data_IF_046858862974
#
_entry.id   IF_046858862974
#
_cell.length_a   1.000
_cell.length_b   1.000
_cell.length_c   1.000
_cell.angle_alpha   90.00
_cell.angle_beta   90.00
_cell.angle_gamma   90.00
#
_symmetry.space_group_name_H-M   'P 1'
#
loop_
_entity.id
_entity.type
_entity.pdbx_description
1 polymer ?
#
# COMPACT_ATOMS: atom_id res chain seq x y z
N UNK A 1 0.55 20.00 -17.84
CA UNK A 1 0.68 19.61 -15.99
C UNK A 1 0.73 18.22 -15.77
N UNK A 2 2.31 18.71 -15.12
CA UNK A 2 3.14 17.12 -14.77
C UNK A 2 1.64 15.84 -13.85
N UNK A 3 1.44 15.06 -14.56
CA UNK A 3 0.74 13.96 -14.10
C UNK A 3 1.56 12.81 -13.09
N UNK A 4 0.70 12.83 -11.77
CA UNK A 4 1.83 11.85 -10.83
C UNK A 4 1.24 10.78 -10.58
N UNK A 5 1.86 9.64 -10.88
CA UNK A 5 1.58 8.34 -10.52
C UNK A 5 1.28 8.31 -8.78
N UNK A 6 1.04 7.60 -8.22
CA UNK A 6 0.80 7.35 -6.68
C UNK A 6 0.53 5.77 -6.30
N UNK A 7 1.36 5.66 -5.53
CA UNK A 7 1.55 3.87 -5.79
C UNK A 7 1.26 3.72 -4.03
N UNK A 8 0.56 2.24 -3.67
CA UNK A 8 1.07 2.03 -2.05
C UNK A 8 0.77 0.44 -2.05
N UNK A 9 1.58 -0.28 -1.12
CA UNK A 9 1.33 -1.63 -0.68
C UNK A 9 1.56 -2.50 -2.26
N UNK A 10 2.57 -2.50 -2.52
CA UNK A 10 3.09 -3.04 -3.62
C UNK A 10 3.77 -4.56 -3.20
N UNK A 11 4.15 -5.07 -1.50
CA UNK A 11 4.63 -6.17 -1.26
C UNK A 11 4.95 -7.14 -1.71
N UNK A 12 6.48 -6.51 -2.32
CA UNK A 12 7.40 -7.37 -3.62
C UNK A 12 6.69 -7.90 -4.75
N UNK A 13 5.14 -7.95 -5.14
CA UNK A 13 4.53 -7.88 -6.54
C UNK A 13 5.61 -6.85 -7.49
N UNK A 14 6.68 -7.77 -8.12
CA UNK A 14 7.25 -6.88 -9.11
C UNK A 14 6.13 -6.74 -10.30
N UNK A 15 6.13 -8.13 -10.86
CA UNK A 15 5.22 -8.15 -11.98
C UNK A 15 4.05 -7.12 -11.69
N UNK A 16 2.78 -6.48 -10.62
CA UNK A 16 1.89 -5.80 -10.73
C UNK A 16 2.85 -4.79 -10.53
N UNK A 17 3.78 -4.29 -10.21
CA UNK A 17 4.24 -3.02 -9.97
C UNK A 17 4.98 -2.49 -11.59
N UNK A 18 5.19 -3.69 -12.53
CA UNK A 18 5.86 -3.00 -13.70
C UNK A 18 5.13 -2.86 -14.31
N UNK A 19 3.37 -4.02 -14.35
CA UNK A 19 2.53 -3.44 -15.30
C UNK A 19 1.62 -2.22 -15.16
N UNK A 20 1.81 -1.36 -13.69
CA UNK A 20 1.47 -0.54 -13.20
C UNK A 20 2.37 0.49 -13.84
N UNK A 21 3.67 0.68 -13.49
CA UNK A 21 4.36 1.36 -14.55
C UNK A 21 4.13 1.83 -15.54
N UNK A 22 4.21 0.43 -17.06
CA UNK A 22 3.43 0.65 -18.08
C UNK A 22 2.21 1.68 -18.48
N UNK A 23 1.33 1.12 -18.04
CA UNK A 23 0.03 1.68 -17.90
C UNK A 23 0.20 3.62 -17.48
N UNK A 24 0.99 3.75 -16.38
CA UNK A 24 1.37 5.44 -15.62
C UNK A 24 2.04 5.98 -17.00
N UNK A 25 3.11 5.37 -17.15
CA UNK A 25 3.96 5.83 -18.59
C UNK A 25 2.98 5.97 -19.83
N UNK A 26 2.20 5.35 -19.98
CA UNK A 26 1.40 5.64 -21.26
C UNK A 26 -0.03 6.49 -20.88
N UNK A 27 -0.24 6.49 -19.51
CA UNK A 27 -0.96 7.91 -19.43
C UNK A 27 -0.12 9.06 -19.52
N UNK A 28 0.86 9.05 -19.52
CA UNK A 28 1.87 10.32 -19.18
C UNK A 28 2.39 10.51 -18.26
N UNK A 29 2.35 9.88 -17.03
CA UNK A 29 2.86 10.27 -15.77
C UNK A 29 4.40 9.92 -16.21
N UNK A 30 4.90 11.37 -15.37
CA UNK A 30 6.15 11.16 -15.43
C UNK A 30 7.36 11.35 -14.12
N UNK A 31 6.07 11.46 -13.06
CA UNK A 31 6.50 11.85 -11.50
C UNK A 31 5.69 10.31 -10.57
N UNK A 32 6.44 9.76 -9.93
CA UNK A 32 5.78 8.87 -9.26
C UNK A 32 6.23 8.79 -7.42
N UNK A 33 5.44 8.17 -6.97
CA UNK A 33 5.51 8.56 -5.57
C UNK A 33 4.88 7.10 -5.07
N UNK A 34 5.25 6.95 -3.68
CA UNK A 34 5.20 5.51 -3.45
C UNK A 34 4.91 5.56 -1.71
N UNK A 35 3.75 5.09 -1.11
CA UNK A 35 2.89 5.12 0.17
C UNK A 35 3.43 4.09 0.94
N UNK A 36 4.79 3.55 0.80
CA UNK A 36 4.74 2.19 1.69
C UNK A 36 4.49 0.88 1.11
N UNK A 37 4.82 0.17 2.25
CA UNK A 37 4.69 -1.41 2.38
C UNK A 37 4.80 -2.21 1.13
N UNK A 38 6.28 -1.84 0.93
CA UNK A 38 7.08 -2.12 -0.56
C UNK A 38 7.49 -3.59 -0.49
N UNK A 39 7.39 -4.09 -0.15
CA UNK A 39 8.80 -5.57 -0.06
C UNK A 39 7.61 -6.76 1.05
N UNK A 40 6.99 -6.40 1.94
CA UNK A 40 6.71 -7.08 2.43
C UNK A 40 5.60 -8.43 1.82
N UNK A 41 5.61 -9.62 1.50
CA UNK A 41 5.23 -10.85 0.75
C UNK A 41 6.19 -11.77 0.42
N UNK A 42 5.35 -13.10 -0.16
CA UNK A 42 5.85 -14.22 -0.29
C UNK A 42 6.24 -14.43 -1.96
N UNK A 43 6.56 -13.06 -2.33
CA UNK A 43 6.87 -12.76 -3.53
C UNK A 43 8.04 -12.36 -3.85
N UNK A 44 8.55 -11.28 -4.30
CA UNK A 44 10.00 -10.97 -5.46
C UNK A 44 10.78 -9.85 -3.98
N UNK A 45 10.31 -9.81 -2.96
CA UNK A 45 11.08 -8.52 -2.05
C UNK A 45 12.41 -7.90 -2.86
N UNK A 46 13.63 -9.38 -3.21
CA UNK A 46 14.74 -8.62 -2.99
C UNK A 46 14.33 -8.10 -4.88
N UNK A 47 14.16 -8.48 -5.77
CA UNK A 47 14.35 -8.12 -6.92
C UNK A 47 13.55 -6.61 -6.96
N UNK A 48 12.08 -6.94 -6.51
CA UNK A 48 11.63 -5.60 -6.17
C UNK A 48 12.35 -4.41 -5.73
N UNK A 49 12.86 -4.34 -4.44
CA UNK A 49 13.85 -3.83 -4.00
C UNK A 49 14.88 -2.81 -4.99
N UNK A 50 15.93 -3.81 -5.47
CA UNK A 50 16.64 -3.64 -6.54
C UNK A 50 16.19 -2.72 -7.79
N UNK A 51 14.58 -3.00 -8.11
CA UNK A 51 13.88 -2.44 -9.07
C UNK A 51 13.79 -1.01 -8.65
N UNK A 52 13.25 -0.48 -7.25
CA UNK A 52 12.68 0.85 -6.61
C UNK A 52 14.23 1.42 -6.38
N UNK A 53 14.98 0.88 -5.48
CA UNK A 53 16.69 1.34 -5.59
C UNK A 53 16.94 2.41 -6.86
N UNK A 54 16.62 1.52 -7.63
CA UNK A 54 17.35 1.88 -8.92
C UNK A 54 16.66 3.42 -10.04
N UNK A 55 15.09 3.93 -9.02
CA UNK A 55 14.17 5.04 -8.92
C UNK A 55 14.19 6.24 -8.45
N UNK A 56 14.56 7.01 -8.30
CA UNK A 56 14.74 8.71 -7.32
C UNK A 56 12.92 8.94 -7.21
N UNK A 57 12.59 7.71 -6.64
CA UNK A 57 10.63 8.09 -6.21
C UNK A 57 10.61 8.49 -4.91
N UNK A 58 9.99 9.54 -4.39
CA UNK A 58 9.85 9.92 -2.82
C UNK A 58 8.92 8.96 -2.19
N UNK A 59 9.39 8.60 -1.34
CA UNK A 59 8.82 6.82 -0.92
C UNK A 59 8.88 7.09 0.35
N UNK A 60 7.78 6.92 0.99
CA UNK A 60 7.62 6.51 2.95
C UNK A 60 7.36 5.06 3.32
N UNK A 61 7.71 5.03 4.22
CA UNK A 61 7.48 3.45 4.66
C UNK A 61 6.33 3.68 5.85
N UNK A 62 5.94 2.08 5.12
CA UNK A 62 4.44 1.81 5.83
C UNK A 62 4.58 0.75 7.00
N UNK A 63 3.82 -0.03 7.62
CA UNK A 63 3.92 -0.41 9.15
C UNK A 63 4.87 -1.84 8.54
N UNK A 64 4.71 -2.33 7.53
CA UNK A 64 6.07 -3.48 7.22
C UNK A 64 7.46 -3.04 7.23
N UNK A 65 7.68 -2.01 6.84
CA UNK A 65 8.66 -1.54 6.45
C UNK A 65 9.72 -1.12 7.99
N UNK A 66 8.38 -0.53 9.27
CA UNK A 66 8.81 -0.33 10.16
C UNK A 66 8.89 -2.28 11.19
N UNK A 67 8.35 -2.69 10.50
CA UNK A 67 8.40 -4.17 10.87
C UNK A 67 9.78 -5.05 11.15
N UNK A 68 9.89 -5.04 9.28
CA UNK A 68 11.14 -5.60 8.80
C UNK A 68 12.45 -5.02 9.65
N UNK A 69 12.27 -3.79 10.00
CA UNK A 69 13.43 -3.16 10.54
C UNK A 69 13.52 -3.31 11.97
N UNK A 70 12.32 -3.24 12.93
CA UNK A 70 12.29 -3.26 14.70
C UNK A 70 12.12 -4.71 15.26
N UNK A 71 11.16 -5.66 14.55
CA UNK A 71 10.48 -7.26 14.85
C UNK A 71 11.76 -8.01 15.27
N UNK A 72 11.97 -8.42 16.05
CA UNK A 72 12.78 -9.76 15.97
C UNK A 72 12.43 -10.63 15.76
N UNK A 73 12.69 -11.89 14.48
CA UNK A 73 12.69 -12.64 13.40
C UNK A 73 11.43 -13.59 13.85
N UNK A 74 11.46 -14.18 15.22
CA UNK A 74 10.10 -14.66 16.23
C UNK A 74 9.04 -14.35 15.95
N UNK A 75 8.60 -12.53 16.17
CA UNK A 75 7.52 -12.04 15.96
C UNK A 75 7.40 -11.42 14.91
N UNK A 76 7.88 -11.59 14.22
CA UNK A 76 7.86 -11.02 12.04
C UNK A 76 6.40 -12.06 12.31
N UNK A 77 5.52 -10.94 11.52
CA UNK A 77 4.16 -12.02 10.39
C UNK A 77 5.51 -12.57 9.57
N UNK A 78 4.00 -13.95 9.12
CA UNK A 78 4.99 -14.72 7.82
C UNK A 78 5.43 -13.98 6.74
N UNK A 79 4.48 -12.73 6.01
CA UNK A 79 5.22 -12.15 5.24
C UNK A 79 6.43 -11.54 5.50
N UNK A 80 6.65 -10.92 6.63
CA UNK A 80 7.58 -10.20 7.01
C UNK A 80 8.95 -10.95 6.80
N UNK A 81 9.00 -12.16 7.92
CA UNK A 81 9.27 -13.42 7.98
C UNK A 81 10.06 -14.00 6.73
N UNK A 82 9.00 -13.96 5.82
CA UNK A 82 10.15 -14.50 3.90
C UNK A 82 10.45 -13.05 3.62
N UNK A 83 9.94 -12.04 3.28
CA UNK A 83 11.05 -10.47 2.90
C UNK A 83 12.38 -10.31 3.91
N UNK A 84 12.18 -10.47 4.84
CA UNK A 84 13.48 -10.01 5.49
C UNK A 84 14.77 -11.34 5.30
N UNK A 85 14.42 -12.62 5.32
CA UNK A 85 15.25 -13.49 5.12
C UNK A 85 15.66 -13.22 3.59
N UNK A 86 15.32 -12.20 2.51
CA UNK A 86 16.02 -12.84 1.21
C UNK A 86 16.57 -11.06 0.65
N UNK A 87 16.17 -10.00 1.64
CA UNK A 87 16.75 -8.86 1.62
C UNK A 87 18.73 -8.65 2.31
N UNK A 88 19.58 -8.18 1.95
CA UNK A 88 20.88 -7.51 1.41
C UNK A 88 20.67 -7.08 2.62
N UNK A 89 21.90 -6.04 3.51
CA UNK A 89 22.02 -5.25 4.08
C UNK A 89 22.21 -3.77 3.22
N UNK A 90 22.19 -3.59 1.82
CA UNK A 90 22.04 -2.75 1.13
C UNK A 90 20.79 -2.13 1.21
N UNK A 91 19.84 -3.12 1.20
CA UNK A 91 18.03 -3.23 0.83
C UNK A 91 17.38 -2.82 2.26
N UNK A 92 18.28 -3.34 3.17
CA UNK A 92 17.37 -2.85 4.26
C UNK A 92 17.38 -1.86 4.80
N UNK A 93 19.37 -1.08 3.89
CA UNK A 93 19.49 0.29 4.56
C UNK A 93 19.22 1.54 3.76
N UNK A 94 18.28 0.99 2.85
CA UNK A 94 17.50 1.45 2.26
C UNK A 94 16.01 1.76 2.45
N UNK A 95 15.54 0.73 2.83
CA UNK A 95 14.20 0.74 3.40
C UNK A 95 14.37 2.04 4.92
N UNK A 96 15.52 1.31 5.56
CA UNK A 96 15.41 2.13 6.74
C UNK A 96 15.87 4.01 6.80
N UNK A 97 16.09 4.42 5.24
CA UNK A 97 16.13 5.72 5.11
C UNK A 97 14.87 6.19 4.43
N UNK A 98 13.80 5.46 4.38
CA UNK A 98 12.55 5.58 4.13
C UNK A 98 11.90 6.04 5.04
N UNK A 99 11.11 7.62 5.39
CA UNK A 99 10.46 8.89 6.39
C UNK A 99 9.13 7.55 6.61
N UNK A 100 8.49 7.84 7.16
CA UNK A 100 7.55 7.76 7.70
C UNK A 100 5.98 8.72 7.57
N UNK A 101 6.50 9.71 7.24
CA UNK A 101 5.73 10.61 6.62
C UNK A 101 6.46 11.85 5.95
N UNK A 102 5.81 12.15 4.89
CA UNK A 102 6.40 13.62 4.10
C UNK A 102 5.65 14.69 3.50
N UNK A 103 5.97 15.63 3.68
CA UNK A 103 5.57 17.05 3.34
C UNK A 103 5.72 16.97 1.83
N UNK A 104 5.47 16.26 1.03
CA UNK A 104 5.79 16.16 -0.65
C UNK A 104 5.68 17.10 -1.60
N UNK A 105 5.12 18.11 -1.35
CA UNK A 105 4.68 19.21 -2.43
C UNK A 105 3.81 19.97 -1.43
N UNK A 106 3.84 21.53 -2.06
CA UNK A 106 2.88 22.44 -1.10
C UNK A 106 1.48 22.38 -1.39
N UNK A 107 0.77 21.75 -0.35
CA UNK A 107 -0.61 21.18 -0.04
C UNK A 107 -0.85 19.47 -0.44
N UNK A 108 0.28 18.87 -0.49
CA UNK A 108 0.33 17.49 -0.25
C UNK A 108 0.88 16.52 0.94
N UNK A 109 0.21 15.85 1.49
CA UNK A 109 1.04 15.34 2.67
C UNK A 109 1.08 13.90 2.30
N UNK A 110 2.29 13.28 2.66
CA UNK A 110 1.97 11.39 2.30
C UNK A 110 2.13 10.85 4.10
N UNK A 111 1.46 9.82 4.11
CA UNK A 111 0.96 8.85 5.25
C UNK A 111 0.77 7.57 4.91
N UNK A 112 1.02 6.69 5.47
CA UNK A 112 0.86 5.58 5.19
C UNK A 112 -0.67 4.92 5.77
N UNK A 113 -0.70 4.87 7.05
CA UNK A 113 -2.07 4.98 7.25
C UNK A 113 -2.50 6.29 7.81
N UNK A 114 -2.65 6.73 9.00
CA UNK A 114 -2.79 8.65 9.27
C UNK A 114 -1.48 9.16 9.43
N UNK A 115 -1.53 10.24 9.79
CA UNK A 115 -0.69 10.98 10.18
C UNK A 115 0.02 10.74 11.93
N UNK A 116 -0.19 10.22 12.51
CA UNK A 116 -0.10 9.63 13.63
C UNK A 116 0.10 8.46 13.83
N UNK A 117 0.03 7.29 12.71
CA UNK A 117 -0.25 5.80 12.89
C UNK A 117 -0.27 5.12 11.75
N UNK A 118 0.44 4.37 11.49
CA UNK A 118 0.84 3.73 10.43
C UNK A 118 0.48 2.51 10.00
N UNK A 119 -0.32 2.11 11.47
CA UNK A 119 -1.33 0.90 11.38
C UNK A 119 -3.04 1.42 11.51
N UNK A 120 -2.90 2.67 11.33
CA UNK A 120 -5.19 2.75 11.73
C UNK A 120 -5.46 3.75 10.21
N UNK A 121 -6.27 2.67 9.46
CA UNK A 121 -6.41 3.16 8.37
C UNK A 121 -7.36 4.34 8.02
N UNK A 122 -6.76 5.02 7.21
CA UNK A 122 -7.72 6.57 7.17
C UNK A 122 -9.02 5.98 6.75
N UNK A 123 -9.33 5.81 5.78
CA UNK A 123 -11.06 6.14 5.80
C UNK A 123 -11.82 4.93 5.88
N UNK A 124 -11.44 4.09 6.50
CA UNK A 124 -12.10 2.90 7.37
C UNK A 124 -11.85 2.73 8.74
N UNK A 125 -12.75 2.51 9.62
CA UNK A 125 -12.92 1.82 10.52
C UNK A 125 -13.38 0.16 10.76
N UNK A 126 -12.23 -0.32 11.58
CA UNK A 126 -12.22 -1.39 12.28
C UNK A 126 -13.05 -1.57 13.53
N UNK A 127 -13.58 -2.36 13.32
CA UNK A 127 -14.92 -2.55 14.73
C UNK A 127 -15.30 -4.19 14.92
N UNK A 128 -16.43 -4.36 16.02
CA UNK A 128 -16.75 -5.65 15.92
C UNK A 128 -17.16 -6.47 14.84
N UNK A 129 -18.14 -5.46 13.78
CA UNK A 129 -19.11 -5.93 13.45
C UNK A 129 -18.05 -6.27 11.88
N UNK A 130 -16.53 -6.23 12.02
CA UNK A 130 -15.86 -6.06 10.72
C UNK A 130 -15.27 -4.78 10.23
N UNK A 131 -14.99 -4.11 8.78
CA UNK A 131 -14.77 -2.94 8.65
C UNK A 131 -15.76 -2.25 7.98
N UNK A 132 -15.76 -0.97 8.28
CA UNK A 132 -16.83 0.46 7.73
C UNK A 132 -16.00 1.22 7.21
N UNK A 133 -16.92 1.93 6.31
CA UNK A 133 -16.54 3.78 6.08
C UNK A 133 -16.44 4.06 7.39
N UNK A 134 -14.98 5.23 7.39
CA UNK A 134 -15.23 5.73 8.75
C UNK A 134 -15.88 6.96 8.84
N UNK A 135 -16.57 7.86 9.86
CA UNK A 135 -17.14 8.75 9.66
C UNK A 135 -16.26 10.22 9.70
N UNK A 136 -17.18 11.15 9.33
CA UNK A 136 -16.45 12.54 9.18
C UNK A 136 -15.67 13.11 10.38
N UNK A 137 -16.45 12.72 11.62
CA UNK A 137 -16.12 12.86 13.09
C UNK A 137 -14.47 12.23 13.17
N UNK A 138 -14.35 11.10 12.93
CA UNK A 138 -13.06 9.79 12.94
C UNK A 138 -11.98 10.53 11.71
N UNK A 139 -12.88 10.57 10.85
CA UNK A 139 -11.80 11.50 9.59
C UNK A 139 -10.98 12.32 10.24
N UNK A 140 -11.80 14.01 10.96
CA UNK A 140 -11.07 14.83 11.28
C UNK A 140 -10.28 14.95 12.63
N UNK A 141 -10.41 13.56 13.29
CA UNK A 141 -9.80 13.00 14.52
C UNK A 141 -8.75 12.85 14.20
N UNK A 142 -8.51 11.74 12.98
CA UNK A 142 -7.37 11.36 12.74
C UNK A 142 -6.52 12.34 11.69
N UNK A 143 -7.09 13.32 11.15
CA UNK A 143 -6.25 14.21 10.71
C UNK A 143 -5.41 14.71 11.64
N UNK A 144 -5.59 15.25 13.00
CA UNK A 144 -5.25 15.88 13.42
C UNK A 144 -5.31 17.64 13.28
N UNK A 145 -3.76 18.03 13.77
CA UNK A 145 -3.76 19.10 13.19
C UNK A 145 -3.12 19.22 11.58
N UNK A 146 -3.22 18.24 10.93
CA UNK A 146 -2.93 18.61 9.19
C UNK A 146 -3.53 19.69 9.02
N UNK A 147 -3.06 20.22 7.90
CA UNK A 147 -3.97 21.76 7.27
C UNK A 147 -3.88 21.47 5.56
N UNK A 148 -2.93 20.57 5.18
CA UNK A 148 -3.06 19.82 3.56
C UNK A 148 -4.22 19.75 2.99
N UNK A 149 -4.06 20.54 1.79
CA UNK A 149 -5.77 20.32 0.85
C UNK A 149 -5.55 18.59 0.50
N UNK A 150 -4.34 17.87 0.46
CA UNK A 150 -4.69 16.72 0.12
C UNK A 150 -4.02 16.26 0.85
N UNK A 151 -4.40 14.98 1.28
CA UNK A 151 -3.53 13.48 2.62
C UNK A 151 -3.69 12.52 1.43
N UNK A 152 -2.55 12.10 1.08
CA UNK A 152 -2.22 11.09 0.65
C UNK A 152 -1.77 9.65 1.71
N UNK A 153 -2.69 8.56 1.40
CA UNK A 153 -2.65 7.63 2.32
C UNK A 153 -2.72 6.15 1.57
N UNK A 154 -2.19 4.96 2.37
CA UNK A 154 -2.00 3.39 1.83
C UNK A 154 -2.85 2.59 2.78
N UNK A 155 -2.46 1.32 3.30
CA UNK A 155 -2.68 0.44 4.30
C UNK A 155 -4.04 -0.10 3.93
N UNK A 156 -4.80 0.26 3.74
CA UNK A 156 -6.06 -0.38 3.62
C UNK A 156 -6.01 -1.50 2.38
N UNK A 157 -5.70 -1.25 1.51
CA UNK A 157 -5.36 -1.52 0.06
C UNK A 157 -7.10 -1.27 -0.64
N UNK A 158 -8.01 -0.45 -0.24
CA UNK A 158 -8.90 0.03 -0.71
C UNK A 158 -8.67 1.37 -1.44
N UNK A 159 -8.84 1.31 -2.69
CA UNK A 159 -8.87 2.81 -3.50
C UNK A 159 -10.61 3.63 -3.03
N UNK A 160 -10.49 5.02 -2.90
CA UNK A 160 -10.78 5.96 -2.36
C UNK A 160 -10.27 7.01 -2.15
N UNK A 161 -11.59 8.05 -1.92
CA UNK A 161 -11.29 9.36 -1.43
C UNK A 161 -12.67 10.09 -0.70
N UNK A 162 -12.39 10.99 0.48
CA UNK A 162 -13.06 11.85 0.67
C UNK A 162 -12.61 12.87 1.32
N UNK A 163 -13.59 13.98 1.00
CA UNK A 163 -13.61 15.14 1.22
C UNK A 163 -14.35 15.42 2.50
N UNK A 164 -13.33 15.96 3.30
CA UNK A 164 -13.92 16.59 4.64
C UNK A 164 -14.40 17.99 4.53
N UNK A 165 -15.51 18.57 5.29
CA UNK A 165 -16.16 19.88 5.48
C UNK A 165 -15.55 21.14 5.42
N UNK A 166 -14.53 20.89 6.02
CA UNK A 166 -13.54 22.04 5.24
C UNK A 166 -12.49 22.27 4.55
N UNK A 167 -13.13 21.58 3.13
CA UNK A 167 -12.10 21.17 1.85
C UNK A 167 -10.94 20.55 1.66
N UNK A 168 -10.68 19.53 2.81
CA UNK A 168 -9.38 18.77 2.67
C UNK A 168 -9.88 17.84 2.20
N UNK A 169 -8.97 16.93 1.84
CA UNK A 169 -9.42 15.54 0.77
C UNK A 169 -8.13 14.38 1.32
N UNK A 170 -8.88 13.59 1.32
CA UNK A 170 -7.91 12.35 1.78
C UNK A 170 -8.13 11.22 0.58
N UNK A 171 -7.59 10.31 0.04
CA UNK A 171 -7.10 9.54 -0.66
C UNK A 171 -6.33 8.64 -0.37
N UNK A 172 -6.72 7.20 -0.82
CA UNK A 172 -5.99 6.17 -0.99
C UNK A 172 -6.05 5.51 -2.21
N UNK A 173 -5.22 5.04 -3.32
CA UNK A 173 -4.74 4.98 -4.30
C UNK A 173 -5.02 3.38 -4.75
N UNK A 174 -5.51 2.62 -3.11
CA UNK A 174 -5.71 0.92 -3.54
C UNK A 174 -4.31 0.46 -3.45
N UNK A 175 -4.40 -1.20 -2.99
CA UNK A 175 -2.70 -1.73 -3.21
C UNK A 175 -2.47 -2.05 -4.54
N UNK A 176 -1.07 -1.77 -5.12
CA UNK A 176 -0.51 -2.43 -6.02
C UNK A 176 -0.27 -3.88 -6.28
N UNK A 177 0.10 -4.80 -5.04
CA UNK A 177 0.35 -6.41 -4.71
C UNK A 177 -0.46 -6.97 -4.56
N UNK A 178 -1.50 -6.19 -3.62
CA UNK A 178 -2.03 -7.40 -3.15
C UNK A 178 -3.38 -7.16 -2.53
N UNK A 179 -4.64 -7.98 -2.96
CA UNK A 179 -6.12 -7.16 -3.04
C UNK A 179 -6.76 -7.65 -2.08
N UNK A 180 -6.21 -8.77 -1.14
CA UNK A 180 -6.98 -9.32 -0.19
C UNK A 180 -5.82 -9.62 0.60
N UNK A 181 -6.65 -9.40 2.15
CA UNK A 181 -5.81 -10.00 3.82
C UNK A 181 -5.96 -10.28 4.97
N UNK A 182 -6.03 -10.93 5.61
CA UNK A 182 -6.86 -10.99 7.21
C UNK A 182 -5.82 -10.18 8.36
N UNK A 183 -6.04 -9.71 8.53
CA UNK A 183 -5.38 -8.88 10.00
C UNK A 183 -6.34 -8.89 11.19
N UNK A 184 -5.44 -8.78 12.46
CA UNK A 184 -5.98 -9.54 13.83
C UNK A 184 -6.26 -8.02 14.43
N UNK A 185 -5.35 -6.71 13.99
CA UNK A 185 -5.14 -5.42 14.98
C UNK A 185 -6.33 -4.61 14.32
N UNK A 186 -6.69 -3.72 15.29
CA UNK A 186 -6.87 -4.03 16.47
C UNK A 186 -7.85 -5.18 17.05
N UNK A 187 -8.29 -5.48 15.89
CA UNK A 187 -9.78 -6.65 16.04
C UNK A 187 -9.75 -7.64 14.88
N UNK A 188 -9.81 -8.46 14.73
CA UNK A 188 -9.89 -9.63 13.72
C UNK A 188 -10.57 -8.82 12.68
N UNK A 189 -10.39 -8.98 11.55
CA UNK A 189 -11.22 -8.09 10.38
C UNK A 189 -10.80 -8.92 8.91
N UNK A 190 -11.07 -8.44 7.86
CA UNK A 190 -10.76 -9.19 6.21
C UNK A 190 -11.26 -8.33 5.23
N UNK A 191 -10.06 -7.69 4.80
CA UNK A 191 -10.09 -6.44 3.11
C UNK A 191 -10.08 -7.17 2.47
N UNK A 192 -10.93 -7.45 1.30
CA UNK A 192 -11.18 -7.60 -0.14
C UNK A 192 -11.60 -6.72 -0.91
N UNK A 193 -11.15 -6.99 -2.03
CA UNK A 193 -11.31 -6.06 -3.05
C UNK A 193 -12.10 -6.44 -4.33
N UNK A 194 -12.49 -8.16 -4.30
CA UNK A 194 -13.23 -8.93 -4.93
C UNK A 194 -12.68 -9.20 -6.26
N UNK A 195 -11.55 -8.55 -6.86
CA UNK A 195 -10.83 -8.49 -8.28
C UNK A 195 -9.28 -8.38 -8.20
N UNK A 196 -8.83 -9.01 -8.71
CA UNK A 196 -7.07 -9.63 -8.33
C UNK A 196 -6.04 -8.13 -9.26
N UNK A 197 -6.82 -7.39 -9.77
CA UNK A 197 -6.07 -6.42 -10.79
C UNK A 197 -5.25 -5.35 -9.92
N UNK A 198 -4.24 -4.81 -10.22
CA UNK A 198 -3.11 -4.25 -9.40
C UNK A 198 -4.30 -2.27 -9.18
N UNK A 199 -3.89 -1.69 -8.07
CA UNK A 199 -3.83 -0.22 -7.96
C UNK A 199 -3.51 0.45 -8.42
N UNK A 200 -3.72 1.65 -8.51
CA UNK A 200 -3.07 2.71 -8.52
C UNK A 200 -3.81 4.33 -8.31
N UNK A 201 -3.18 5.58 -8.36
CA UNK A 201 -4.19 6.59 -8.88
C UNK A 201 -3.21 7.83 -9.41
N UNK A 202 -3.91 8.32 -10.10
CA UNK A 202 -3.35 9.54 -10.86
C UNK A 202 -3.88 10.80 -10.36
N UNK A 203 -2.51 11.70 -10.03
CA UNK A 203 -3.45 13.08 -10.03
C UNK A 203 -2.77 13.86 -10.82
N UNK A 204 -3.59 15.03 -11.47
CA UNK A 204 -3.73 15.78 -12.31
C UNK A 204 -4.46 16.87 -12.47
N UNK A 205 -3.65 18.09 -12.40
CA UNK A 205 -4.57 19.40 -11.89
C UNK A 205 -5.80 19.19 -10.73
N UNK A 206 -4.87 18.42 -9.44
CA UNK A 206 -6.30 18.65 -8.37
C UNK A 206 -6.99 17.10 -8.69
N UNK A 207 -7.37 16.80 -9.60
CA UNK A 207 -8.42 15.63 -9.76
C UNK A 207 -7.19 14.47 -10.19
N UNK A 208 -7.67 13.58 -8.85
CA UNK A 208 -7.32 11.85 -8.98
C UNK A 208 -8.48 11.02 -9.87
N UNK A 209 -7.72 9.69 -10.49
CA UNK A 209 -8.53 9.21 -10.82
C UNK A 209 -7.50 7.87 -10.93
N UNK A 210 -8.79 7.03 -10.21
CA UNK A 210 -8.15 5.50 -9.82
C UNK A 210 -8.19 4.75 -10.62
N UNK A 211 -7.65 3.68 -11.20
CA UNK A 211 -7.15 2.65 -12.15
C UNK A 211 -6.65 1.54 -11.78
N UNK A 212 -6.98 0.74 -12.76
CA UNK A 212 -6.97 -0.84 -12.15
C UNK A 212 -6.75 -1.51 -13.38
N UNK A 213 -5.38 -2.30 -13.08
CA UNK A 213 -4.35 -3.18 -14.48
C UNK A 213 -4.01 -4.33 -14.40
N UNK A 214 -4.22 -4.80 -15.44
CA UNK A 214 -4.46 -6.36 -15.30
C UNK A 214 -2.70 -6.30 -15.38
N UNK A 215 -2.33 -7.71 -15.34
CA UNK A 215 -0.92 -8.20 -14.77
C UNK A 215 -1.57 -9.75 -14.96
N UNK A 216 0.32 -10.51 -14.68
CA UNK A 216 0.13 -11.89 -14.64
C UNK A 216 -0.07 -12.22 -13.19
N UNK A 217 -1.25 -12.22 -12.90
CA UNK A 217 -1.83 -12.73 -11.08
C UNK A 217 -1.65 -13.93 -10.80
N UNK A 218 -1.68 -14.26 -12.08
CA UNK A 218 -1.60 -16.38 -11.64
C UNK A 218 -0.35 -16.91 -11.79
N UNK A 219 0.54 -16.18 -12.30
CA UNK A 219 2.22 -16.21 -11.59
C UNK A 219 2.97 -15.94 -10.58
N UNK A 220 2.07 -14.77 -10.55
CA UNK A 220 2.34 -14.43 -8.26
C UNK A 220 1.46 -15.34 -7.56
N UNK A 221 0.40 -15.61 -7.67
CA UNK A 221 0.02 -16.61 -7.27
C UNK A 221 0.51 -18.00 -6.89
N UNK A 222 0.89 -18.77 -8.03
CA UNK A 222 1.79 -19.85 -8.26
C UNK A 222 3.15 -19.86 -7.64
N UNK A 223 3.38 -18.17 -7.59
CA UNK A 223 5.04 -18.03 -6.67
C UNK A 223 4.46 -18.09 -5.41
N UNK A 224 3.69 -17.86 -4.76
CA UNK A 224 2.70 -17.89 -3.13
C UNK A 224 2.69 -19.16 -2.66
N UNK A 225 2.12 -20.00 -3.57
CA UNK A 225 1.94 -21.22 -3.53
C UNK A 225 3.05 -22.33 -3.45
N UNK A 226 4.03 -21.81 -4.24
CA UNK A 226 5.39 -22.72 -4.15
C UNK A 226 5.83 -22.38 -2.42
N UNK A 227 5.85 -20.75 -2.36
CA UNK A 227 6.49 -20.60 -1.00
C UNK A 227 5.53 -20.49 0.23
N UNK A 228 4.77 -21.46 0.27
CA UNK A 228 4.12 -21.90 1.57
C UNK A 228 2.97 -21.22 1.94
N UNK A 229 2.42 -20.45 1.00
CA UNK A 229 1.41 -19.17 1.16
C UNK A 229 0.37 -19.41 0.25
N UNK A 230 -0.55 -20.42 0.59
CA UNK A 230 -2.07 -21.11 -0.28
C UNK A 230 -2.72 -19.25 -0.13
N UNK A 231 -3.04 -18.73 1.14
CA UNK A 231 -3.22 -17.86 1.80
C UNK A 231 -3.36 -16.22 0.68
N UNK A 232 -1.83 -16.52 0.30
CA UNK A 232 -2.08 -15.47 -0.73
C UNK A 232 -2.22 -15.97 -2.17
N UNK A 233 -2.07 -16.66 -2.74
CA UNK A 233 -1.93 -17.94 -3.57
C UNK A 233 -3.72 -17.00 -4.61
N UNK A 234 -4.65 -17.62 -2.94
CA UNK A 234 -6.06 -17.42 -3.33
C UNK A 234 -6.34 -15.47 -3.61
N UNK A 235 -5.56 -14.79 -2.15
CA UNK A 235 -6.12 -13.61 -2.86
C UNK A 235 -5.51 -12.65 -4.20
N UNK A 236 -4.36 -13.37 -4.08
CA UNK A 236 -3.56 -12.77 -6.02
C UNK A 236 -4.36 -12.66 -7.02
N UNK A 237 -5.37 -14.37 -7.01
CA UNK A 237 -6.34 -15.01 -8.01
C UNK A 237 -7.37 -14.09 -7.88
N UNK A 238 -7.86 -13.66 -7.09
CA UNK A 238 -9.28 -13.32 -7.00
C UNK A 238 -9.84 -12.08 -6.59
N UNK A 239 -9.08 -11.63 -5.66
CA UNK A 239 -9.02 -10.50 -4.46
C UNK A 239 -9.91 -10.74 -3.37
N UNK A 240 -9.77 -11.67 -2.71
CA UNK A 240 -10.67 -12.76 -1.26
C UNK A 240 -9.94 -13.49 -1.02
N UNK A 241 -10.22 -13.73 0.21
CA UNK A 241 -9.57 -14.64 1.27
C UNK A 241 -10.85 -16.12 1.51
N UNK A 242 -9.91 -17.12 1.74
CA UNK A 242 -10.85 -18.12 2.52
C UNK A 242 -11.96 -17.62 3.98
N UNK A 243 -13.22 -17.57 3.23
CA UNK A 243 -14.23 -17.43 4.16
C UNK A 243 -14.39 -18.24 5.47
N UNK A 244 -13.80 -18.14 7.07
CA UNK A 244 -13.37 -18.85 7.97
C UNK A 244 -14.41 -19.75 7.94
N UNK A 245 -14.23 -20.81 8.28
CA UNK A 245 -15.41 -22.46 8.65
C UNK A 245 -15.75 -21.88 10.22
#
# INVERSE_FOLDING_TARGET
>A
MTRLAILSDIHGNLPALQAVLADAEQQGCEVFINLGDTLSGPLWPAETADFLMARDWPTIAGNHERQLLTLPRDRMGASDRFARAQLNERQLAWLAAQPATCDYAPGIFLCHGTPGSDLIHYLLTVGPAGIRAATDDELLDRTGDRSEPLILCGHSHIPGERALGDGRRIANPGSVGLQAFHDDHPLPYTVENGDPRARYAILEAGVLTFRQIDYDHDDAAAKAARDGRPDWALALRTGRMEQGA
#
